data_IF_062350510448
#
_entry.id   IF_062350510448
#
_cell.length_a   1.000
_cell.length_b   1.000
_cell.length_c   1.000
_cell.angle_alpha   90.00
_cell.angle_beta   90.00
_cell.angle_gamma   90.00
#
_symmetry.space_group_name_H-M   'P 1'
#
loop_
_entity.id
_entity.type
_entity.pdbx_description
1 polymer ?
#
# COMPACT_ATOMS: atom_id res chain seq x y z
N UNK A 1 26.22 -33.97 -5.79
CA UNK A 1 25.46 -32.53 -5.70
C UNK A 1 25.95 -31.87 -6.44
N UNK A 2 25.61 -31.85 -7.91
CA UNK A 2 26.37 -31.41 -9.03
C UNK A 2 25.46 -30.00 -9.42
N UNK A 3 25.96 -29.35 -10.36
CA UNK A 3 25.65 -27.53 -10.89
C UNK A 3 24.41 -27.91 -11.27
N UNK A 4 23.80 -28.36 -11.66
CA UNK A 4 22.25 -28.62 -12.12
C UNK A 4 21.37 -27.89 -10.43
N UNK A 5 21.84 -28.24 -9.74
CA UNK A 5 21.04 -27.57 -8.85
C UNK A 5 21.17 -26.99 -7.92
N UNK A 6 22.94 -25.92 -8.26
CA UNK A 6 22.51 -24.29 -7.91
C UNK A 6 22.21 -23.70 -9.09
N UNK A 7 22.12 -24.33 -10.50
CA UNK A 7 21.12 -23.51 -11.10
C UNK A 7 19.92 -22.92 -11.01
N UNK A 8 19.26 -24.74 -10.72
CA UNK A 8 17.64 -24.60 -10.65
C UNK A 8 17.48 -23.51 -9.24
N UNK A 9 18.21 -23.33 -7.94
CA UNK A 9 18.08 -22.60 -6.72
C UNK A 9 18.19 -21.87 -7.13
N UNK A 10 19.07 -21.40 -8.38
CA UNK A 10 19.79 -19.49 -8.73
C UNK A 10 18.13 -19.25 -9.65
N UNK A 11 17.85 -20.22 -10.62
CA UNK A 11 16.57 -19.80 -11.01
C UNK A 11 15.48 -19.23 -10.11
N UNK A 12 15.11 -20.24 -9.34
CA UNK A 12 13.66 -20.12 -8.29
C UNK A 12 14.02 -19.37 -7.66
N UNK A 13 15.37 -18.59 -6.83
CA UNK A 13 15.25 -17.50 -6.38
C UNK A 13 15.22 -15.91 -7.63
N UNK A 14 15.38 -16.17 -8.76
CA UNK A 14 15.55 -14.90 -9.52
C UNK A 14 13.70 -15.12 -10.14
N UNK A 15 13.01 -15.97 -10.05
CA UNK A 15 11.07 -16.26 -9.92
C UNK A 15 10.78 -15.46 -8.72
N UNK A 16 11.56 -15.97 -7.58
CA UNK A 16 10.82 -15.39 -6.25
C UNK A 16 10.59 -13.95 -6.31
N UNK A 17 12.50 -13.52 -6.57
CA UNK A 17 12.47 -12.34 -6.35
C UNK A 17 11.31 -11.15 -7.85
N UNK A 18 10.95 -11.96 -8.86
CA UNK A 18 10.76 -11.44 -9.65
C UNK A 18 9.14 -11.01 -9.30
N UNK A 19 8.56 -12.18 -9.02
CA UNK A 19 6.97 -12.17 -7.91
C UNK A 19 7.00 -10.72 -6.73
N UNK A 20 7.90 -11.22 -6.33
CA UNK A 20 7.91 -9.94 -5.28
C UNK A 20 7.92 -8.58 -5.60
N UNK A 21 8.63 -8.41 -6.97
CA UNK A 21 8.33 -7.02 -7.45
C UNK A 21 7.33 -6.26 -8.12
N UNK A 22 6.80 -7.64 -8.75
CA UNK A 22 5.17 -7.59 -9.02
C UNK A 22 4.15 -7.50 -8.44
N UNK A 23 4.77 -7.76 -6.74
CA UNK A 23 3.24 -7.27 -5.75
C UNK A 23 2.97 -9.06 -5.62
N UNK A 24 3.33 -9.78 -6.23
CA UNK A 24 2.59 -11.30 -6.15
C UNK A 24 3.57 -11.88 -5.05
N UNK A 25 3.95 -11.70 -3.85
CA UNK A 25 4.51 -12.46 -2.99
C UNK A 25 3.92 -14.19 -2.46
N UNK A 26 2.69 -14.07 -2.31
CA UNK A 26 1.55 -14.74 -1.96
C UNK A 26 1.64 -15.74 -2.82
N UNK A 27 1.94 -15.93 -4.38
CA UNK A 27 2.12 -16.67 -5.29
C UNK A 27 3.59 -18.09 -4.97
N UNK A 28 4.27 -17.25 -4.19
CA UNK A 28 5.72 -18.06 -3.55
C UNK A 28 5.23 -18.99 -2.80
N UNK A 29 4.94 -20.11 -2.78
CA UNK A 29 4.98 -21.82 -1.82
C UNK A 29 5.97 -21.68 -0.78
N UNK A 30 5.63 -21.65 0.46
CA UNK A 30 5.95 -21.49 1.98
C UNK A 30 6.74 -19.95 1.60
N UNK A 31 5.68 -19.19 1.43
CA UNK A 31 5.82 -17.29 1.73
C UNK A 31 6.01 -17.07 3.39
N UNK A 32 6.88 -16.95 4.21
CA UNK A 32 6.47 -17.12 5.39
C UNK A 32 6.20 -15.44 5.61
N UNK A 33 5.05 -14.51 5.86
CA UNK A 33 5.01 -13.14 5.96
C UNK A 33 5.53 -12.48 7.34
N UNK A 34 5.95 -13.54 8.40
CA UNK A 34 5.96 -12.60 9.40
C UNK A 34 7.53 -12.09 9.91
N UNK A 35 8.35 -12.47 9.14
CA UNK A 35 9.99 -12.00 9.71
C UNK A 35 10.17 -11.23 8.67
N UNK A 36 10.03 -11.16 7.10
CA UNK A 36 10.61 -10.74 5.89
C UNK A 36 9.63 -9.31 5.70
N UNK A 37 8.46 -9.42 6.12
CA UNK A 37 7.65 -8.46 5.61
C UNK A 37 7.86 -7.01 6.67
N UNK A 38 7.83 -7.49 7.79
CA UNK A 38 7.97 -6.39 8.63
C UNK A 38 9.19 -5.56 8.75
N UNK A 39 10.57 -6.80 8.20
CA UNK A 39 11.76 -6.10 8.21
C UNK A 39 11.57 -4.98 7.24
N UNK A 40 10.45 -5.12 5.77
CA UNK A 40 10.86 -4.27 5.03
C UNK A 40 9.99 -3.37 5.34
N UNK A 41 9.05 -3.10 6.26
CA UNK A 41 8.06 -2.56 6.81
C UNK A 41 9.23 -1.18 7.82
N UNK A 42 10.13 -1.51 8.54
CA UNK A 42 11.11 -1.25 9.64
C UNK A 42 11.23 0.54 8.87
N UNK A 43 12.04 1.54 7.73
CA UNK A 43 12.09 2.25 7.61
C UNK A 43 10.63 3.30 7.58
N UNK A 44 9.92 3.24 7.30
CA UNK A 44 8.29 3.76 7.32
C UNK A 44 7.79 3.38 8.87
N UNK A 45 8.14 2.70 9.63
CA UNK A 45 7.35 2.24 11.06
C UNK A 45 8.49 2.99 11.76
N UNK A 46 10.10 3.46 11.56
CA UNK A 46 11.04 4.16 12.08
C UNK A 46 10.41 5.75 11.68
N UNK A 47 9.98 5.99 10.60
CA UNK A 47 9.75 7.28 10.35
C UNK A 47 8.25 7.31 11.53
N UNK A 48 7.64 7.00 10.66
CA UNK A 48 6.49 6.71 12.45
C UNK A 48 6.97 7.22 13.82
N UNK A 49 7.82 6.47 13.99
CA UNK A 49 7.96 6.61 15.34
C UNK A 49 8.81 7.88 15.65
N UNK A 50 9.59 8.42 15.22
CA UNK A 50 10.16 9.67 14.94
C UNK A 50 9.15 10.77 14.98
N UNK A 51 8.13 10.95 13.81
CA UNK A 51 6.83 11.76 13.97
C UNK A 51 6.25 11.97 15.11
N UNK A 52 5.74 10.60 15.51
CA UNK A 52 4.89 10.23 17.11
C UNK A 52 6.17 10.85 18.57
N UNK A 53 7.40 10.53 18.14
CA UNK A 53 8.16 11.05 18.74
C UNK A 53 8.17 12.63 18.89
N UNK A 54 8.53 13.05 18.07
CA UNK A 54 8.63 14.46 17.55
C UNK A 54 7.67 15.67 17.91
N UNK A 55 5.93 14.96 17.70
CA UNK A 55 4.77 14.99 18.13
C UNK A 55 4.48 15.39 19.72
N UNK A 56 4.63 14.40 20.64
CA UNK A 56 4.95 14.39 22.10
C UNK A 56 5.71 15.76 22.63
N UNK A 57 7.14 16.19 22.21
CA UNK A 57 7.92 17.22 22.17
C UNK A 57 7.62 18.50 21.91
N UNK A 58 6.99 18.39 20.65
CA UNK A 58 6.55 19.77 20.23
C UNK A 58 5.48 20.04 20.59
N UNK A 59 5.28 20.90 21.89
CA UNK A 59 4.26 22.01 22.32
C UNK A 59 4.45 23.18 21.56
N UNK A 60 3.09 24.12 21.06
CA UNK A 60 3.45 25.40 20.44
C UNK A 60 4.01 25.94 21.10
N UNK A 61 5.64 26.29 20.38
CA UNK A 61 6.78 27.06 20.23
C UNK A 61 7.08 27.79 19.45
N UNK A 62 7.09 28.57 18.70
CA UNK A 62 7.71 29.36 18.11
C UNK A 62 8.93 29.64 17.77
N UNK A 63 9.66 28.98 16.57
CA UNK A 63 11.00 29.51 16.23
C UNK A 63 12.38 28.35 16.55
N UNK A 64 13.58 28.30 16.77
CA UNK A 64 14.49 27.66 16.96
C UNK A 64 14.36 26.91 18.28
N UNK A 65 13.24 26.78 19.12
CA UNK A 65 12.70 25.81 20.04
C UNK A 65 12.33 24.87 19.42
N UNK A 66 11.67 24.84 18.16
CA UNK A 66 11.36 23.06 17.84
C UNK A 66 12.43 22.50 17.42
N UNK A 67 13.60 23.19 17.47
CA UNK A 67 14.97 22.07 16.88
C UNK A 67 15.47 21.14 18.48
N UNK A 68 14.92 21.49 19.41
CA UNK A 68 15.15 20.52 20.26
C UNK A 68 14.14 19.78 20.69
N UNK A 69 12.62 19.25 20.62
CA UNK A 69 12.11 18.77 20.32
C UNK A 69 12.12 17.51 19.50
N UNK A 70 12.72 18.08 18.40
CA UNK A 70 13.28 16.66 16.92
C UNK A 70 14.21 16.13 17.76
N UNK A 71 15.43 16.79 18.61
CA UNK A 71 17.23 16.13 18.86
C UNK A 71 16.41 15.15 20.20
N UNK A 72 15.19 15.73 21.04
CA UNK A 72 15.01 14.53 22.16
C UNK A 72 14.11 13.42 22.15
N UNK A 73 13.08 13.58 20.51
CA UNK A 73 12.53 12.51 19.82
C UNK A 73 13.55 11.51 19.14
N UNK A 74 14.74 11.96 18.53
CA UNK A 74 15.92 11.43 17.79
C UNK A 74 16.86 10.93 18.95
N UNK A 75 17.29 11.30 19.88
CA UNK A 75 17.97 10.69 21.46
C UNK A 75 16.69 9.41 21.66
N UNK A 76 15.89 9.53 22.08
CA UNK A 76 14.57 8.55 22.47
C UNK A 76 14.65 7.30 21.22
N UNK A 77 14.35 7.82 20.21
CA UNK A 77 15.10 6.78 19.02
C UNK A 77 16.43 5.76 18.83
N UNK A 78 17.38 6.76 19.31
CA UNK A 78 18.69 6.19 19.65
C UNK A 78 18.86 5.48 20.68
N UNK A 79 18.43 5.63 22.19
CA UNK A 79 18.44 5.24 22.59
C UNK A 79 18.05 4.07 23.29
N UNK A 80 16.78 3.58 22.41
CA UNK A 80 15.52 2.92 22.21
C UNK A 80 16.28 1.47 21.33
N UNK A 81 16.62 2.09 20.53
CA UNK A 81 17.58 0.93 19.35
C UNK A 81 18.78 0.75 19.88
N UNK A 82 19.25 1.28 20.88
CA UNK A 82 21.05 1.23 21.44
C UNK A 82 20.51 0.23 22.52
N UNK A 83 19.13 0.43 23.51
CA UNK A 83 18.77 -0.63 24.67
C UNK A 83 18.95 -1.94 23.87
N UNK A 84 17.87 -1.78 23.09
CA UNK A 84 17.29 -2.97 22.15
C UNK A 84 17.98 -3.95 21.76
N UNK A 85 18.91 -3.25 21.23
CA UNK A 85 20.44 -3.91 20.76
C UNK A 85 21.37 -4.59 21.45
N UNK A 86 21.61 -3.67 22.34
CA UNK A 86 22.83 -4.05 23.99
C UNK A 86 21.35 -5.04 24.68
N UNK A 87 20.37 -5.47 24.93
CA UNK A 87 19.78 -6.13 25.52
C UNK A 87 19.48 -7.75 24.71
N UNK A 88 19.72 -7.54 23.29
CA UNK A 88 19.87 -8.93 22.27
C UNK A 88 21.08 -8.86 22.25
N UNK A 89 22.53 -8.27 23.05
CA UNK A 89 23.67 -8.77 23.08
C UNK A 89 24.34 -8.89 20.95
N UNK A 90 23.58 -7.48 20.64
CA UNK A 90 24.20 -7.27 19.21
C UNK A 90 24.63 -5.88 19.51
N UNK A 91 25.57 -5.75 18.20
CA UNK A 91 26.25 -4.54 18.30
C UNK A 91 25.14 -3.36 18.34
N UNK A 92 25.54 -1.84 18.89
CA UNK A 92 24.37 -0.80 19.17
C UNK A 92 23.93 -0.32 17.97
N UNK A 93 24.55 -0.26 16.99
CA UNK A 93 24.21 0.40 15.72
C UNK A 93 23.98 -0.73 14.82
N UNK A 94 23.51 -2.00 14.91
CA UNK A 94 23.56 -3.09 14.24
C UNK A 94 21.60 -2.54 13.80
N UNK A 95 21.72 -2.66 12.28
CA UNK A 95 20.04 -2.54 12.02
C UNK A 95 19.60 -4.19 11.97
N UNK A 96 18.10 -3.94 12.75
CA UNK A 96 17.72 -5.52 12.64
C UNK A 96 17.12 -6.32 11.20
N UNK A 97 18.17 -7.08 11.29
CA UNK A 97 18.42 -7.78 10.45
C UNK A 97 17.00 -8.73 10.04
N UNK A 98 16.14 -9.03 11.08
CA UNK A 98 14.89 -9.06 11.59
C UNK A 98 14.19 -8.90 12.33
N UNK A 99 12.75 -8.37 12.14
CA UNK A 99 11.96 -7.57 13.40
C UNK A 99 11.03 -8.54 13.94
N UNK A 100 11.12 -9.16 15.73
CA UNK A 100 10.76 -9.67 16.13
C UNK A 100 9.69 -9.24 16.91
N UNK A 101 9.02 -9.95 18.00
CA UNK A 101 7.82 -9.74 18.99
C UNK A 101 8.55 -8.25 20.18
N UNK A 102 10.07 -8.33 20.04
CA UNK A 102 10.51 -7.12 20.74
C UNK A 102 10.29 -5.97 19.90
N UNK A 103 10.39 -5.75 18.98
CA UNK A 103 10.59 -4.84 17.86
C UNK A 103 9.43 -3.80 18.03
N UNK A 104 8.26 -5.08 17.70
CA UNK A 104 6.75 -4.59 17.66
C UNK A 104 6.60 -4.27 19.37
N UNK A 105 6.56 -4.67 20.26
CA UNK A 105 6.91 -4.30 21.61
C UNK A 105 6.85 -2.81 21.95
N UNK A 106 8.30 -2.58 21.52
CA UNK A 106 8.56 -1.26 21.36
C UNK A 106 8.28 -0.03 20.42
N UNK A 107 8.03 -0.76 19.77
CA UNK A 107 7.15 0.21 18.56
C UNK A 107 5.71 0.61 19.17
N UNK A 108 4.83 -0.34 19.84
CA UNK A 108 3.61 -0.32 20.73
C UNK A 108 3.41 0.77 22.19
N UNK A 109 4.91 0.61 22.96
CA UNK A 109 5.10 0.50 24.03
C UNK A 109 5.50 2.07 24.40
N UNK A 110 6.70 2.20 23.66
CA UNK A 110 7.77 3.29 23.97
C UNK A 110 6.89 4.80 23.28
N UNK A 111 6.69 5.02 22.95
CA UNK A 111 5.57 5.68 21.93
C UNK A 111 4.61 6.66 22.69
N UNK A 112 3.49 5.48 23.40
CA UNK A 112 2.75 6.16 24.60
C UNK A 112 2.94 6.07 25.87
N UNK A 113 4.08 5.40 26.40
CA UNK A 113 4.67 5.69 27.73
C UNK A 113 5.51 7.08 27.83
N UNK A 114 5.84 7.83 26.53
CA UNK A 114 6.56 9.15 26.69
C UNK A 114 5.26 10.40 27.20
N UNK A 115 4.44 10.28 26.32
CA UNK A 115 4.09 11.42 26.69
C UNK A 115 3.10 10.81 28.34
N UNK A 116 2.49 10.04 28.45
CA UNK A 116 2.20 9.09 29.70
C UNK A 116 3.02 9.56 31.31
N UNK A 117 4.12 9.81 30.59
CA UNK A 117 5.74 9.86 32.01
C UNK A 117 5.54 11.57 31.69
N UNK A 118 5.42 12.32 30.57
CA UNK A 118 5.59 13.99 30.37
C UNK A 118 4.37 14.93 30.81
N UNK A 119 3.59 13.99 30.30
CA UNK A 119 2.19 15.13 30.51
C UNK A 119 1.09 14.17 31.38
N UNK A 120 0.75 15.30 32.64
CA UNK A 120 -0.02 14.37 33.44
C UNK A 120 -1.65 14.10 32.97
N UNK A 121 -2.22 14.00 32.01
CA UNK A 121 -3.22 13.65 31.66
C UNK A 121 -3.70 12.50 30.77
N UNK A 122 -4.21 11.45 31.74
CA UNK A 122 -5.82 10.43 31.41
C UNK A 122 -5.05 9.15 30.17
N UNK A 123 -4.76 8.25 31.29
CA UNK A 123 -4.86 6.65 30.31
C UNK A 123 -5.90 6.83 29.51
N UNK A 124 -7.06 7.25 29.17
CA UNK A 124 -6.89 7.11 27.82
C UNK A 124 -7.23 8.03 26.90
N UNK A 125 -6.59 8.83 26.66
CA UNK A 125 -5.13 9.20 25.22
C UNK A 125 -4.10 8.07 25.22
N UNK A 126 -3.72 7.40 26.06
CA UNK A 126 -2.45 6.66 26.04
C UNK A 126 -2.84 5.15 25.23
N UNK A 127 -4.48 5.01 25.41
CA UNK A 127 -5.36 3.81 25.31
C UNK A 127 -5.28 4.24 23.45
N UNK A 128 -6.10 5.45 22.97
CA UNK A 128 -6.07 5.83 21.84
C UNK A 128 -4.55 5.92 20.72
N UNK A 129 -3.49 6.15 21.23
CA UNK A 129 -2.53 6.07 20.90
C UNK A 129 -1.53 4.45 20.45
N UNK A 130 -1.86 3.41 21.68
CA UNK A 130 -1.96 3.22 21.56
C UNK A 130 -2.49 2.07 20.51
N UNK A 131 -3.89 2.47 20.16
CA UNK A 131 -4.71 1.54 19.74
C UNK A 131 -4.16 2.02 17.60
N UNK A 132 -4.19 3.38 17.84
CA UNK A 132 -3.38 4.11 16.36
C UNK A 132 -1.95 3.53 15.95
N UNK A 133 -1.55 2.97 17.21
CA UNK A 133 -0.17 2.16 16.78
C UNK A 133 -0.38 0.59 16.27
N UNK A 134 -0.83 0.14 17.04
CA UNK A 134 -1.61 -1.24 16.50
C UNK A 134 -1.96 -0.72 15.15
N UNK A 135 -3.01 -0.07 14.79
CA UNK A 135 -3.32 0.25 13.59
C UNK A 135 -2.55 0.25 12.14
N UNK A 136 -1.62 1.01 12.70
CA UNK A 136 -0.60 1.87 11.78
C UNK A 136 0.58 0.17 11.61
N UNK A 137 1.01 0.01 12.79
CA UNK A 137 1.23 -1.61 12.39
C UNK A 137 0.91 -2.74 11.52
N UNK A 138 -0.80 -2.49 11.71
CA UNK A 138 -1.21 -3.75 10.95
C UNK A 138 -1.12 -3.11 9.69
N UNK A 139 -2.06 -1.95 9.28
CA UNK A 139 -1.46 -1.20 8.19
C UNK A 139 -0.58 -1.77 7.46
N UNK A 140 0.62 -1.34 7.79
CA UNK A 140 2.19 -1.45 7.52
C UNK A 140 2.68 -2.73 7.22
N UNK A 141 2.05 -3.98 8.01
CA UNK A 141 2.35 -5.12 7.29
C UNK A 141 1.13 -5.89 6.68
N UNK A 142 -0.22 -5.01 6.39
CA UNK A 142 -0.79 -5.47 5.20
C UNK A 142 0.20 -5.02 3.74
N UNK A 143 0.29 -3.68 4.13
CA UNK A 143 0.69 -2.87 2.70
C UNK A 143 1.82 -3.57 2.44
N UNK A 144 2.36 -3.98 3.35
CA UNK A 144 4.00 -4.51 2.70
C UNK A 144 3.95 -6.08 2.43
N UNK A 145 3.22 -6.85 3.12
CA UNK A 145 2.65 -8.19 2.88
C UNK A 145 2.37 -8.45 1.75
N UNK A 146 1.28 -7.85 1.68
CA UNK A 146 0.79 -8.19 -0.02
C UNK A 146 1.72 -7.36 -1.03
N UNK A 147 2.89 -6.54 -0.81
CA UNK A 147 3.54 -5.59 -1.71
C UNK A 147 2.62 -4.72 -2.65
N UNK A 148 1.58 -3.98 -2.01
CA UNK A 148 1.09 -3.05 -2.48
C UNK A 148 2.08 -1.46 -3.14
N UNK A 149 3.41 -1.47 -2.44
CA UNK A 149 4.08 -0.50 -2.98
C UNK A 149 4.59 -0.61 -3.99
N UNK A 150 5.12 -1.96 -4.45
CA UNK A 150 5.39 -2.23 -5.90
C UNK A 150 4.81 -2.09 -6.76
N UNK A 151 3.37 -3.03 -6.30
CA UNK A 151 2.04 -2.79 -7.67
C UNK A 151 1.88 -1.06 -8.21
N UNK A 152 1.71 -0.45 -6.94
CA UNK A 152 1.45 1.03 -6.55
C UNK A 152 2.16 1.86 -7.65
N UNK A 153 3.79 1.43 -7.06
CA UNK A 153 4.47 2.40 -8.25
C UNK A 153 4.59 2.02 -9.70
N UNK A 154 4.00 0.49 -9.94
CA UNK A 154 4.37 -0.01 -10.99
C UNK A 154 2.97 0.45 -12.00
N UNK A 155 1.76 0.50 -11.57
CA UNK A 155 0.62 1.40 -11.91
C UNK A 155 0.98 2.94 -12.01
N UNK A 156 1.80 3.39 -11.62
CA UNK A 156 1.74 4.63 -11.39
C UNK A 156 2.72 4.88 -12.69
N UNK A 157 3.48 3.90 -13.37
CA UNK A 157 4.41 4.15 -14.05
C UNK A 157 3.95 4.07 -15.72
N UNK A 158 2.76 3.24 -15.47
CA UNK A 158 1.99 2.63 -16.78
C UNK A 158 1.08 3.84 -16.88
N UNK A 159 0.64 4.17 -15.23
CA UNK A 159 -0.29 6.18 -16.00
C UNK A 159 0.63 7.02 -16.42
N UNK A 160 1.81 7.08 -16.19
CA UNK A 160 2.33 8.17 -16.97
C UNK A 160 2.55 7.88 -18.76
N UNK A 161 2.31 6.86 -18.53
CA UNK A 161 2.58 5.96 -20.29
C UNK A 161 1.17 6.19 -20.53
N UNK A 162 0.34 6.31 -20.37
CA UNK A 162 -1.10 6.62 -20.87
C UNK A 162 -1.36 7.98 -20.72
N UNK A 163 -1.11 8.91 -20.35
CA UNK A 163 -1.31 10.63 -20.47
C UNK A 163 -1.62 10.91 -21.80
N UNK A 164 -1.38 10.72 -22.81
CA UNK A 164 -2.25 11.32 -24.18
C UNK A 164 -3.52 10.74 -24.87
N UNK A 165 -3.62 9.58 -23.72
CA UNK A 165 -4.91 8.47 -24.48
C UNK A 165 -5.95 9.60 -23.75
N UNK A 166 -5.83 10.05 -22.28
CA UNK A 166 -6.58 10.40 -21.80
C UNK A 166 -6.78 11.71 -21.46
N UNK A 167 -5.24 12.55 -21.55
CA UNK A 167 -5.69 14.39 -22.44
C UNK A 167 -6.70 14.07 -23.50
N UNK A 168 -6.60 13.07 -24.60
CA UNK A 168 -7.72 13.10 -25.76
C UNK A 168 -9.49 13.16 -24.95
N UNK A 169 -9.34 11.90 -23.93
CA UNK A 169 -11.15 12.16 -23.65
C UNK A 169 -10.85 12.95 -22.88
N UNK A 170 -10.16 13.78 -22.19
CA UNK A 170 -10.57 15.13 -21.36
C UNK A 170 -10.67 15.82 -22.10
N UNK A 171 -10.10 16.58 -23.38
CA UNK A 171 -10.34 17.67 -23.87
C UNK A 171 -11.75 17.39 -24.44
N UNK A 172 -11.98 16.29 -24.61
CA UNK A 172 -13.47 16.19 -24.88
C UNK A 172 -14.52 16.57 -24.39
N UNK A 173 -14.43 15.54 -23.40
CA UNK A 173 -15.36 15.40 -22.27
C UNK A 173 -15.57 16.53 -21.10
N UNK A 174 -14.20 17.19 -21.05
CA UNK A 174 -14.59 18.05 -20.63
C UNK A 174 -15.04 19.50 -20.29
N UNK A 175 -15.49 20.14 -21.91
CA UNK A 175 -16.18 21.32 -22.23
C UNK A 175 -17.97 21.38 -21.84
N UNK A 176 -17.99 20.10 -21.67
CA UNK A 176 -19.91 19.68 -21.74
C UNK A 176 -19.71 19.56 -20.14
N UNK A 177 -18.53 18.70 -19.82
CA UNK A 177 -18.96 19.17 -17.94
C UNK A 177 -18.74 20.39 -17.52
N UNK A 178 -18.03 21.26 -18.06
CA UNK A 178 -17.65 22.42 -17.37
C UNK A 178 -18.80 23.27 -17.83
N UNK A 179 -19.29 23.21 -18.77
CA UNK A 179 -20.50 24.41 -19.05
C UNK A 179 -22.13 23.91 -18.23
N UNK A 180 -22.05 21.90 -18.41
CA UNK A 180 -23.18 21.84 -17.23
C UNK A 180 -22.91 22.10 -15.92
N UNK A 181 -21.58 22.23 -15.17
CA UNK A 181 -21.70 22.48 -13.96
C UNK A 181 -21.65 24.02 -13.59
N UNK A 182 -20.91 24.84 -14.78
CA UNK A 182 -21.11 26.05 -15.03
C UNK A 182 -22.46 27.03 -14.94
N UNK A 183 -23.42 26.24 -15.69
CA UNK A 183 -24.50 26.29 -15.52
C UNK A 183 -25.29 25.95 -14.13
N UNK A 184 -25.01 24.81 -13.81
CA UNK A 184 -25.31 24.39 -12.22
C UNK A 184 -25.50 25.36 -11.46
N UNK A 185 -24.08 25.73 -11.26
CA UNK A 185 -23.70 27.14 -10.26
C UNK A 185 -23.90 27.99 -10.62
N UNK A 186 -25.11 28.74 -11.56
CA UNK A 186 -25.32 30.35 -11.62
C UNK A 186 -26.96 29.45 -11.21
N UNK A 187 -27.56 27.89 -10.72
CA UNK A 187 -28.33 28.24 -10.39
C UNK A 187 -28.63 28.83 -8.32
N UNK A 188 -30.02 29.38 -8.23
CA UNK A 188 -29.97 29.82 -6.67
C UNK A 188 -30.42 28.07 -6.17
N UNK A 189 -30.84 27.14 -6.65
CA UNK A 189 -31.25 26.18 -5.99
C UNK A 189 -30.21 24.96 -5.04
N UNK A 190 -29.15 24.94 -5.83
CA UNK A 190 -27.57 24.09 -5.41
C UNK A 190 -27.49 24.79 -4.35
N UNK A 191 -27.46 25.97 -4.26
CA UNK A 191 -26.66 26.63 -3.23
C UNK A 191 -27.63 26.34 -1.81
N UNK A 192 -28.72 26.80 -2.37
CA UNK A 192 -29.93 26.02 -1.18
C UNK A 192 -29.81 25.01 -0.66
N UNK A 193 -29.57 23.95 -1.71
CA UNK A 193 -29.61 22.54 -0.97
C UNK A 193 -28.25 22.04 -0.31
N UNK A 194 -27.13 22.96 -0.49
CA UNK A 194 -25.76 22.57 -0.08
C UNK A 194 -26.04 23.63 1.33
N UNK A 195 -26.38 24.76 1.80
CA UNK A 195 -26.81 24.88 2.70
C UNK A 195 -27.47 24.25 4.16
N UNK A 196 -28.08 23.25 3.82
CA UNK A 196 -28.73 22.69 4.43
C UNK A 196 -28.11 21.06 4.53
N UNK A 197 -27.00 21.16 4.37
CA UNK A 197 -26.47 19.70 4.55
C UNK A 197 -25.13 19.76 5.60
N UNK A 198 -25.54 18.66 6.29
CA UNK A 198 -24.43 18.55 7.37
C UNK A 198 -23.49 17.30 6.73
N UNK A 199 -22.60 16.98 8.11
CA UNK A 199 -21.56 16.40 7.74
C UNK A 199 -21.93 14.65 6.90
N UNK A 200 -22.93 14.54 7.54
CA UNK A 200 -23.61 13.26 7.11
C UNK A 200 -24.24 13.16 5.81
N UNK A 201 -24.78 14.16 5.14
CA UNK A 201 -24.89 13.66 3.53
C UNK A 201 -23.55 13.44 3.35
N UNK A 202 -21.85 14.29 3.15
CA UNK A 202 -20.91 14.07 2.77
C UNK A 202 -20.39 12.84 2.77
N UNK A 203 -20.78 11.86 4.17
CA UNK A 203 -20.51 10.59 4.42
C UNK A 203 -21.32 9.65 3.55
N UNK A 204 -22.41 9.81 3.70
CA UNK A 204 -23.39 9.37 2.78
C UNK A 204 -23.13 9.33 1.46
N UNK A 205 -22.78 10.34 0.56
CA UNK A 205 -22.83 10.51 -0.49
C UNK A 205 -21.41 10.07 -0.81
N UNK A 206 -20.30 9.95 -0.39
CA UNK A 206 -19.10 8.79 -0.07
C UNK A 206 -19.32 7.24 0.15
N UNK A 207 -20.09 7.27 0.86
CA UNK A 207 -20.29 5.75 1.38
C UNK A 207 -20.95 4.95 0.43
N UNK A 208 -22.35 5.39 -0.36
CA UNK A 208 -23.01 5.14 -1.69
C UNK A 208 -21.72 4.95 -3.08
N UNK A 209 -20.92 5.57 -3.34
CA UNK A 209 -20.05 5.29 -4.34
C UNK A 209 -19.09 4.07 -3.79
N UNK A 210 -18.10 4.67 -3.09
CA UNK A 210 -17.65 3.48 -2.06
C UNK A 210 -18.04 1.80 -2.22
N UNK A 211 -19.40 1.82 -1.54
CA UNK A 211 -19.70 0.74 -1.46
C UNK A 211 -20.11 -0.24 -2.47
N UNK A 212 -21.35 0.67 -3.82
CA UNK A 212 -21.33 0.41 -4.81
C UNK A 212 -19.72 -0.13 -5.90
N UNK A 213 -18.72 0.52 -5.71
CA UNK A 213 -17.81 0.33 -6.61
C UNK A 213 -16.82 -1.02 -5.58
N UNK A 214 -16.97 -1.04 -4.47
CA UNK A 214 -16.63 -2.31 -3.63
C UNK A 214 -17.34 -3.28 -3.97
N UNK A 215 -18.30 -3.30 -4.26
CA UNK A 215 -19.33 -4.61 -4.18
C UNK A 215 -19.06 -5.30 -5.99
N UNK A 216 -19.35 -3.97 -7.00
CA UNK A 216 -18.60 -4.55 -8.35
C UNK A 216 -17.52 -4.59 -7.77
N UNK A 217 -16.57 -4.58 -7.82
CA UNK A 217 -14.91 -5.06 -7.93
C UNK A 217 -14.99 -6.49 -7.04
N UNK A 218 -16.13 -6.79 -6.20
CA UNK A 218 -16.04 -7.92 -4.77
C UNK A 218 -16.96 -9.45 -6.26
N UNK A 219 -17.63 -8.76 -7.19
CA UNK A 219 -18.08 -9.34 -7.62
C UNK A 219 -17.81 -9.37 -9.18
N UNK A 220 -17.03 -9.00 -9.77
CA UNK A 220 -16.39 -8.93 -10.86
C UNK A 220 -15.06 -9.64 -10.84
N UNK A 221 -14.36 -9.47 -9.80
CA UNK A 221 -12.87 -10.13 -9.68
C UNK A 221 -13.01 -11.39 -9.87
N UNK A 222 -13.61 -12.42 -9.31
CA UNK A 222 -13.77 -14.20 -9.48
C UNK A 222 -13.78 -14.11 -11.10
N UNK A 223 -14.53 -13.28 -11.32
CA UNK A 223 -15.14 -13.55 -12.95
C UNK A 223 -13.48 -13.40 -14.21
N UNK A 224 -13.08 -12.23 -13.49
CA UNK A 224 -11.59 -11.90 -14.09
C UNK A 224 -10.50 -12.66 -14.14
N UNK A 225 -10.27 -13.07 -12.81
CA UNK A 225 -9.46 -14.31 -12.81
C UNK A 225 -9.78 -15.52 -13.08
N UNK A 226 -10.90 -15.99 -13.13
CA UNK A 226 -10.97 -17.41 -13.55
C UNK A 226 -11.11 -17.13 -15.44
N UNK A 227 -10.76 -15.78 -15.75
CA UNK A 227 -11.30 -15.39 -17.64
C UNK A 227 -8.93 -15.47 -17.71
N UNK A 228 -8.91 -14.95 -16.90
CA UNK A 228 -7.20 -14.94 -17.09
C UNK A 228 -6.58 -16.23 -16.55
N UNK A 229 -6.92 -17.33 -16.13
CA UNK A 229 -6.69 -18.15 -15.53
C UNK A 229 -7.04 -19.74 -16.65
N UNK A 230 -7.55 -18.94 -17.71
CA UNK A 230 -7.80 -20.36 -18.74
C UNK A 230 -6.93 -19.87 -19.67
N UNK A 231 -6.11 -20.84 -20.24
CA UNK A 231 -5.21 -20.83 -21.03
C UNK A 231 -5.38 -21.96 -22.69
N UNK A 232 -5.54 -21.28 -23.61
CA UNK A 232 -5.98 -22.31 -24.72
C UNK A 232 -4.98 -23.32 -24.79
N UNK A 233 -3.63 -22.69 -25.08
CA UNK A 233 -2.56 -23.85 -24.93
C UNK A 233 -1.49 -23.61 -24.32
N UNK A 234 -0.43 -24.39 -24.04
CA UNK A 234 0.82 -24.12 -23.42
C UNK A 234 1.50 -23.13 -24.58
N UNK A 235 1.57 -23.11 -25.63
CA UNK A 235 2.35 -22.08 -26.64
C UNK A 235 1.54 -20.67 -25.80
N UNK A 236 0.35 -20.45 -25.84
CA UNK A 236 0.05 -18.87 -24.94
C UNK A 236 0.39 -18.95 -24.02
N UNK A 237 1.03 -19.30 -23.33
CA UNK A 237 1.05 -19.39 -21.78
C UNK A 237 2.94 -19.27 -22.03
N UNK A 238 3.52 -19.89 -23.13
CA UNK A 238 5.08 -19.26 -23.28
C UNK A 238 5.31 -17.73 -23.95
N UNK A 239 4.21 -17.71 -25.08
CA UNK A 239 4.26 -16.08 -25.10
C UNK A 239 3.86 -15.04 -23.94
N UNK A 240 2.91 -15.29 -22.80
CA UNK A 240 3.00 -14.44 -21.63
C UNK A 240 4.13 -14.69 -21.20
N UNK A 241 4.77 -15.29 -20.83
CA UNK A 241 5.80 -15.53 -20.30
C UNK A 241 7.19 -15.10 -20.56
N UNK A 242 7.28 -14.57 -21.68
CA UNK A 242 8.04 -14.05 -22.55
C UNK A 242 8.85 -12.53 -21.38
N UNK A 243 9.86 -11.87 -21.65
CA UNK A 243 10.04 -11.09 -20.97
C UNK A 243 10.54 -11.46 -18.84
N UNK A 244 9.35 -12.65 -18.36
CA UNK A 244 9.70 -12.89 -17.43
C UNK A 244 11.23 -14.17 -16.64
N UNK A 245 11.55 -14.34 -15.94
CA UNK A 245 12.82 -15.49 -15.25
C UNK A 245 12.17 -16.78 -16.31
N UNK A 246 10.93 -17.05 -16.40
CA UNK A 246 10.59 -18.27 -16.89
C UNK A 246 10.56 -18.44 -18.62
N UNK A 247 11.00 -17.44 -19.43
CA UNK A 247 10.64 -18.05 -21.07
C UNK A 247 11.58 -18.41 -20.96
N UNK A 248 12.29 -19.22 -20.64
CA UNK A 248 12.85 -20.61 -21.46
C UNK A 248 12.88 -22.10 -20.96
N UNK A 249 11.41 -22.10 -20.22
CA UNK A 249 11.67 -23.45 -19.71
C UNK A 249 9.53 -23.57 -20.24
N UNK A 250 10.02 -24.71 -21.35
CA UNK A 250 9.02 -25.57 -21.79
C UNK A 250 7.92 -26.33 -21.05
N UNK A 251 6.91 -26.38 -21.17
CA UNK A 251 5.90 -27.52 -20.39
C UNK A 251 6.41 -28.54 -19.98
N UNK A 252 7.82 -29.25 -20.46
CA UNK A 252 7.90 -30.89 -20.33
C UNK A 252 7.34 -31.77 -20.73
N UNK A 253 6.21 -32.41 -19.64
CA UNK A 253 6.15 -33.22 -19.63
C UNK A 253 3.95 -32.36 -18.69
N UNK A 254 4.20 -31.63 -18.75
CA UNK A 254 2.88 -31.20 -18.32
C UNK A 254 1.36 -30.92 -19.61
N UNK A 255 0.62 -31.90 -19.22
CA UNK A 255 -1.20 -32.15 -19.85
C UNK A 255 -1.21 -30.55 -20.78
N UNK A 256 -2.16 -31.22 -21.96
CA UNK A 256 -2.37 -29.62 -22.58
C UNK A 256 -4.22 -30.26 -22.85
N UNK A 257 -5.12 -29.18 -22.01
CA UNK A 257 -4.89 -27.60 -21.67
C UNK A 257 -3.97 -27.39 -20.37
N UNK A 258 -3.14 -26.49 -20.88
CA UNK A 258 -2.92 -25.81 -19.15
C UNK A 258 -4.00 -25.80 -18.19
N UNK A 259 -3.84 -26.29 -17.06
CA UNK A 259 -4.44 -25.84 -16.10
C UNK A 259 -3.93 -25.53 -14.96
N UNK A 260 -4.63 -24.00 -14.59
CA UNK A 260 -3.75 -23.82 -13.63
C UNK A 260 -4.25 -24.51 -12.11
N UNK A 261 -3.07 -24.30 -11.22
CA UNK A 261 -3.77 -25.46 -9.85
C UNK A 261 -4.96 -24.12 -9.23
N UNK A 262 -5.48 -24.37 -8.51
CA UNK A 262 -6.20 -23.54 -7.25
C UNK A 262 -5.25 -22.98 -6.79
N UNK A 263 -5.98 -21.35 -6.71
CA UNK A 263 -5.13 -20.37 -5.93
C UNK A 263 -5.64 -20.62 -4.55
N UNK A 264 -4.53 -20.85 -3.34
CA UNK A 264 -4.59 -20.53 -2.38
C UNK A 264 -5.93 -19.06 -1.90
N UNK A 265 -6.55 -18.86 -0.64
CA UNK A 265 -7.25 -18.06 -0.64
C UNK A 265 -6.29 -16.62 -0.76
N UNK A 266 -5.20 -16.87 -0.06
CA UNK A 266 -3.70 -15.71 -0.05
C UNK A 266 -3.38 -15.05 -1.12
N UNK A 267 -3.07 -16.14 -2.03
CA UNK A 267 -2.64 -16.12 -3.78
C UNK A 267 -3.88 -15.42 -4.38
N UNK A 268 -5.06 -15.71 -3.91
CA UNK A 268 -6.45 -15.15 -4.88
C UNK A 268 -6.28 -13.75 -4.40
N UNK A 269 -6.64 -13.25 -3.32
CA UNK A 269 -6.63 -11.93 -2.45
C UNK A 269 -5.49 -11.31 -3.21
N UNK A 270 -4.16 -12.00 -3.32
CA UNK A 270 -2.98 -10.66 -3.76
C UNK A 270 -3.18 -10.41 -4.75
N UNK A 271 -3.58 -11.61 -6.21
CA UNK A 271 -4.54 -10.94 -7.53
C UNK A 271 -5.38 -10.40 -7.82
N UNK A 272 -6.17 -10.50 -6.69
CA UNK A 272 -7.15 -9.60 -7.14
C UNK A 272 -6.94 -8.22 -6.18
N UNK A 273 -5.97 -8.00 -5.39
CA UNK A 273 -5.40 -6.56 -4.81
C UNK A 273 -4.94 -5.84 -6.12
N UNK A 274 -4.10 -6.71 -7.00
CA UNK A 274 -3.36 -5.95 -8.18
C UNK A 274 -4.48 -5.54 -9.54
N UNK A 275 -5.44 -6.23 -9.55
CA UNK A 275 -6.36 -5.42 -10.34
C UNK A 275 -6.97 -4.30 -9.83
N UNK A 276 -7.81 -4.56 -8.34
CA UNK A 276 -7.86 -3.00 -7.49
C UNK A 276 -7.23 -1.68 -7.63
N UNK A 277 -5.71 -2.37 -7.52
CA UNK A 277 -4.69 -1.22 -7.30
C UNK A 277 -4.71 -0.41 -8.83
N UNK A 278 -4.97 -1.53 -9.78
CA UNK A 278 -4.76 -1.00 -11.12
C UNK A 278 -5.95 -0.30 -11.73
N UNK A 279 -6.76 -0.28 -10.74
CA UNK A 279 -8.27 -0.01 -11.47
C UNK A 279 -8.24 1.74 -10.34
N UNK A 280 -7.80 1.60 -9.36
CA UNK A 280 -7.98 2.14 -8.44
C UNK A 280 -6.63 3.48 -8.79
N UNK A 281 -5.71 3.24 -9.48
CA UNK A 281 -4.79 4.18 -9.75
C UNK A 281 -5.21 4.39 -11.25
N UNK A 282 -6.18 4.14 -12.03
CA UNK A 282 -7.01 4.67 -13.11
C UNK A 282 -8.05 5.66 -12.86
N UNK A 283 -8.89 5.36 -11.74
CA UNK A 283 -9.84 6.29 -11.48
C UNK A 283 -9.13 7.42 -10.20
N UNK A 284 -7.91 7.30 -9.79
CA UNK A 284 -7.45 8.75 -8.98
C UNK A 284 -6.79 9.40 -10.24
N UNK A 285 -6.27 8.94 -11.26
CA UNK A 285 -5.59 9.82 -12.97
C UNK A 285 -6.62 10.47 -13.26
N UNK A 286 -8.23 9.80 -13.90
CA UNK A 286 -9.30 10.48 -14.29
C UNK A 286 -9.75 11.48 -13.28
N UNK A 287 -10.06 11.26 -11.83
CA UNK A 287 -10.31 12.19 -10.97
C UNK A 287 -9.11 13.26 -10.75
N UNK A 288 -7.77 13.35 -10.71
CA UNK A 288 -6.90 14.59 -10.56
C UNK A 288 -6.76 15.21 -12.08
N UNK A 289 -6.99 14.54 -13.09
CA UNK A 289 -7.31 15.59 -14.56
C UNK A 289 -8.51 16.27 -14.78
N UNK A 290 -9.80 15.48 -13.99
CA UNK A 290 -10.81 16.43 -13.93
C UNK A 290 -10.92 17.74 -13.01
N UNK A 291 -10.26 16.84 -12.03
CA UNK A 291 -9.93 17.66 -10.53
C UNK A 291 -8.67 19.26 -11.19
N UNK A 292 -7.75 18.78 -11.46
CA UNK A 292 -6.77 20.35 -12.30
C UNK A 292 -7.57 20.98 -13.41
N UNK A 293 -8.77 20.11 -13.99
CA UNK A 293 -9.11 20.76 -14.74
C UNK A 293 -10.35 21.70 -14.39
N UNK A 294 -10.90 21.43 -13.46
CA UNK A 294 -11.86 22.37 -12.64
C UNK A 294 -11.15 23.23 -11.75
N UNK A 295 -10.07 23.61 -11.47
CA UNK A 295 -8.54 24.45 -10.88
C UNK A 295 -8.36 25.24 -11.81
N UNK A 296 -8.22 24.90 -12.95
CA UNK A 296 -8.20 25.82 -14.12
C UNK A 296 -9.06 26.52 -14.73
N UNK A 297 -10.37 26.14 -14.41
CA UNK A 297 -11.22 26.87 -15.65
C UNK A 297 -12.51 27.42 -14.64
N UNK A 298 -12.63 26.82 -13.54
CA UNK A 298 -13.34 27.56 -12.24
C UNK A 298 -12.73 28.16 -11.18
#
# INVERSE_FOLDING_TARGET
MGTAGAEEAGLRRRTERWFVHQGLPHLIQDYSATGDVLTRALPFLTLVFVVEAFNTFSEERDGWAEVAPFFAGLAVLVGTLVLVNRLRGRRPFQRPDRVGGVEIAVFLLVPPILPAVLHDDRLVDSAGIVAFNVLVLVAAYVVTSYGLVPMTRWGLRQLLGQFSELADLVTRALPLLLIFTALMFMTTEIWQLTSGLGIAFFVIAALFPFLGGTLFLLLRVPEELDAVARFDSWATVAALAEGTPLAGLGPGDLADPPRSPRLGRRAWVNVGLVLVVSQSVQILLVATVVGLAYVAFG
#
